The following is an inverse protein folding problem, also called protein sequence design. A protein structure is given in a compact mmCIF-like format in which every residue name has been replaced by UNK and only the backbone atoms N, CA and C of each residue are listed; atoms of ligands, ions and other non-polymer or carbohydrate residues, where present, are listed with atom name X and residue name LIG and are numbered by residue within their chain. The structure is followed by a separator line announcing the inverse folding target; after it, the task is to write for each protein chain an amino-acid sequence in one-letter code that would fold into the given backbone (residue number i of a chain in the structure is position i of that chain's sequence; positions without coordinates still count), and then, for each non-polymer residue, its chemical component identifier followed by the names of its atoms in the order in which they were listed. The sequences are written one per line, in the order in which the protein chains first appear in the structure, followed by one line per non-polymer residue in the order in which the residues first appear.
data_IF_695879028597
#
_entry.id   IF_695879028597
#
_cell.length_a   1.000
_cell.length_b   1.000
_cell.length_c   1.000
_cell.angle_alpha   90.00
_cell.angle_beta   90.00
_cell.angle_gamma   90.00
#
_symmetry.space_group_name_H-M   'P 1'
#
loop_
_entity.id
_entity.type
_entity.pdbx_description
1 polymer ?
#
# COMPACT_ATOMS: atom_id res chain seq x y z
N UNK A 1 3.98 16.41 6.04
CA UNK A 1 3.75 16.45 4.95
C UNK A 1 3.20 15.35 4.30
N UNK A 2 2.35 15.10 3.90
CA UNK A 2 2.02 13.80 3.24
C UNK A 2 2.22 13.45 2.44
N UNK A 3 2.90 11.86 1.99
CA UNK A 3 3.99 11.25 1.36
C UNK A 3 2.46 10.23 0.94
N UNK A 4 2.41 10.38 -0.72
CA UNK A 4 1.34 8.91 -1.58
C UNK A 4 2.45 8.38 -1.69
N UNK A 5 2.11 6.92 -1.25
CA UNK A 5 2.64 5.90 -2.17
C UNK A 5 2.46 5.28 -3.02
N UNK A 6 3.12 5.30 -4.58
CA UNK A 6 2.63 4.47 -5.55
C UNK A 6 3.06 2.98 -5.62
N UNK A 7 2.78 2.06 -6.14
CA UNK A 7 2.25 1.04 -6.41
C UNK A 7 4.19 0.20 -6.35
N UNK A 8 4.64 0.88 -7.39
CA UNK A 8 6.45 0.60 -7.79
C UNK A 8 7.17 1.19 -6.14
N UNK A 9 6.66 1.81 -5.47
CA UNK A 9 7.97 1.79 -3.94
C UNK A 9 6.96 0.53 -2.91
N UNK A 10 6.06 0.75 -2.93
CA UNK A 10 5.37 -0.13 -2.18
C UNK A 10 6.12 -2.10 -2.41
N UNK A 11 6.06 -1.79 -3.56
CA UNK A 11 6.89 -3.42 -4.55
C UNK A 11 8.11 -3.34 -3.80
N UNK A 12 9.14 -2.33 -4.01
CA UNK A 12 10.16 -1.91 -4.05
C UNK A 12 10.24 -2.11 -2.05
N UNK A 13 9.68 -1.36 -1.49
CA UNK A 13 10.13 -2.14 0.09
C UNK A 13 9.49 -3.30 0.31
N UNK A 14 8.42 -3.92 -0.06
CA UNK A 14 7.78 -5.64 0.04
C UNK A 14 9.00 -6.59 -0.26
N UNK A 15 9.69 -6.06 -1.10
CA UNK A 15 10.74 -7.22 -1.95
C UNK A 15 12.12 -7.39 -1.35
N UNK A 16 11.85 -6.03 -0.99
CA UNK A 16 13.56 -5.25 0.10
C UNK A 16 14.67 -5.37 -0.96
N UNK A 17 14.31 -4.46 -1.89
CA UNK A 17 14.88 -4.47 -2.89
C UNK A 17 15.90 -3.51 -3.11
N UNK A 18 15.07 -2.47 -2.61
CA UNK A 18 15.92 -0.95 -2.50
C UNK A 18 15.82 -0.27 -1.13
N UNK A 19 17.23 -0.36 -0.14
CA UNK A 19 17.50 -0.02 0.84
C UNK A 19 17.08 1.92 0.95
N UNK A 20 17.81 2.38 0.06
CA UNK A 20 17.43 3.60 0.59
C UNK A 20 15.62 4.76 0.21
N UNK A 21 15.05 3.26 0.04
CA UNK A 21 13.47 3.83 0.13
C UNK A 21 12.87 3.26 1.18
N UNK A 22 13.21 2.12 1.68
CA UNK A 22 13.23 1.70 3.59
C UNK A 22 13.79 2.39 4.10
N UNK A 23 14.91 3.04 4.17
CA UNK A 23 15.35 3.77 5.16
C UNK A 23 14.27 5.15 5.30
N UNK A 24 14.19 5.51 4.48
CA UNK A 24 13.40 7.06 3.89
C UNK A 24 11.65 6.42 4.47
N UNK A 25 11.43 5.43 4.13
CA UNK A 25 10.19 5.06 4.95
C UNK A 25 10.31 4.75 6.56
N UNK A 26 11.44 4.23 6.60
CA UNK A 26 11.27 4.09 8.18
C UNK A 26 11.81 5.50 9.14
N UNK A 27 12.18 6.21 8.41
CA UNK A 27 12.03 8.13 8.93
C UNK A 27 11.13 8.37 8.90
N UNK A 28 10.12 8.20 8.48
CA UNK A 28 8.67 9.13 8.01
C UNK A 28 7.89 8.13 9.39
N UNK A 29 7.12 9.62 9.12
CA UNK A 29 6.57 9.05 10.79
C UNK A 29 4.77 8.14 9.72
N UNK A 30 4.45 7.22 10.49
CA UNK A 30 3.46 6.54 10.12
C UNK A 30 2.33 7.81 9.58
N UNK A 31 2.48 8.29 10.72
CA UNK A 31 1.41 9.50 10.09
C UNK A 31 1.20 10.42 8.64
N UNK A 32 2.40 10.59 8.59
CA UNK A 32 2.63 11.17 6.90
C UNK A 32 2.63 10.34 5.81
N UNK A 33 2.28 9.23 6.05
CA UNK A 33 2.91 8.33 4.90
C UNK A 33 0.71 8.15 4.42
N UNK A 34 0.98 7.91 3.32
CA UNK A 34 -0.61 7.50 2.58
C UNK A 34 -0.53 6.23 1.56
N UNK A 35 -1.63 5.56 1.73
CA UNK A 35 -1.76 4.71 0.30
C UNK A 35 -3.29 4.89 -0.01
N UNK A 36 -3.59 5.18 -1.29
CA UNK A 36 -4.61 5.18 -2.11
C UNK A 36 -4.92 3.54 -2.12
N UNK A 37 -6.56 3.59 -2.04
CA UNK A 37 -7.75 2.30 -2.27
C UNK A 37 -7.06 1.38 -3.82
N UNK A 38 -7.00 2.18 -4.43
CA UNK A 38 -6.42 2.18 -5.88
C UNK A 38 -5.15 1.19 -6.05
N UNK A 39 -4.34 1.74 -5.34
CA UNK A 39 -2.76 0.84 -4.96
C UNK A 39 -2.70 0.08 -4.16
N UNK A 40 -3.51 0.04 -3.62
CA UNK A 40 -3.73 -1.16 -2.50
C UNK A 40 -4.50 -2.66 -3.23
N UNK A 41 -5.32 -1.78 -3.93
CA UNK A 41 -5.92 -3.05 -5.44
C UNK A 41 -5.15 -3.36 -6.07
N UNK A 42 -4.53 -2.70 -6.90
CA UNK A 42 -3.21 -3.63 -7.47
C UNK A 42 -2.37 -4.82 -6.83
N UNK A 43 -1.35 -3.63 -5.65
CA UNK A 43 -0.96 -5.17 -4.52
C UNK A 43 -1.46 -6.00 -4.57
N UNK A 44 -2.62 -5.86 -4.32
CA UNK A 44 -3.84 -7.37 -3.77
C UNK A 44 -3.58 -8.03 -5.45
N UNK A 45 -3.98 -7.54 -6.58
CA UNK A 45 -3.89 -7.91 -7.36
C UNK A 45 -2.81 -8.90 -8.02
N UNK A 46 -1.55 -7.95 -7.81
CA UNK A 46 -0.27 -8.73 -7.87
C UNK A 46 0.26 -10.01 -6.86
N UNK A 47 -0.19 -9.91 -5.68
CA UNK A 47 -0.04 -10.63 -5.28
C UNK A 47 -0.55 -12.32 -5.43
N UNK A 48 -2.00 -11.96 -5.78
CA UNK A 48 -2.79 -13.13 -6.12
C UNK A 48 -2.47 -13.67 -7.01
N UNK A 49 -1.96 -12.85 -8.66
CA UNK A 49 -1.67 -13.58 -10.30
C UNK A 49 0.01 -14.32 -9.80
N UNK A 50 0.34 -14.29 -8.44
CA UNK A 50 1.69 -14.76 -8.32
C UNK A 50 1.81 -16.34 -8.12
N UNK A 51 2.80 -16.87 -8.43
CA UNK A 51 2.76 -18.32 -8.43
C UNK A 51 3.09 -18.60 -6.62
N UNK A 52 3.39 -17.54 -5.56
CA UNK A 52 4.06 -17.58 -4.56
C UNK A 52 2.95 -16.83 -3.70
N UNK A 53 1.24 -16.77 -3.82
CA UNK A 53 0.21 -15.87 -3.65
C UNK A 53 0.05 -16.21 -1.80
N UNK A 54 -0.10 -17.47 -1.49
CA UNK A 54 0.38 -17.35 -0.06
C UNK A 54 1.23 -16.30 1.23
N UNK A 55 2.23 -16.45 0.41
CA UNK A 55 3.25 -15.62 0.96
C UNK A 55 3.80 -14.53 0.41
N UNK A 56 3.31 -13.80 -0.84
CA UNK A 56 2.93 -12.45 -1.02
C UNK A 56 1.89 -11.65 0.00
N UNK A 57 0.68 -12.37 0.13
CA UNK A 57 -0.26 -12.27 0.79
C UNK A 57 -0.07 -11.76 2.12
N UNK A 58 0.64 -12.62 2.44
CA UNK A 58 1.19 -12.79 4.43
C UNK A 58 1.76 -11.39 4.45
N UNK A 59 3.19 -11.74 3.75
CA UNK A 59 4.00 -10.23 3.28
C UNK A 59 3.18 -9.06 2.91
N UNK A 60 2.05 -8.29 2.16
CA UNK A 60 1.51 -7.83 2.16
C UNK A 60 0.71 -7.22 3.44
N UNK A 61 0.40 -8.66 3.99
CA UNK A 61 -0.43 -8.09 5.20
C UNK A 61 0.10 -7.60 6.78
N UNK A 62 1.40 -7.93 6.29
CA UNK A 62 2.56 -7.44 7.43
C UNK A 62 2.93 -5.99 7.07
N UNK A 63 2.86 -5.59 5.40
CA UNK A 63 3.49 -4.37 5.01
C UNK A 63 2.36 -3.28 5.63
N UNK A 64 0.92 -4.18 5.44
CA UNK A 64 -0.47 -3.02 5.51
C UNK A 64 -0.61 -2.87 7.28
N UNK A 65 0.49 -3.63 8.14
CA UNK A 65 0.28 -3.48 9.66
C UNK A 65 0.91 -2.63 9.94
N UNK A 66 2.35 -2.53 8.68
CA UNK A 66 3.43 -2.20 9.48
C UNK A 66 3.12 -0.39 9.13
N UNK A 67 2.77 -0.17 7.84
CA UNK A 67 2.23 1.08 7.75
C UNK A 67 0.87 0.85 8.21
N UNK A 68 0.69 1.70 9.80
CA UNK A 68 -0.73 2.29 10.05
C UNK A 68 -0.83 2.57 9.42
N UNK A 69 -2.44 2.42 8.38
CA UNK A 69 -3.07 2.41 7.18
C UNK A 69 -4.09 3.45 8.42
N UNK A 70 -4.28 4.26 8.73
CA UNK A 70 -5.00 5.07 8.48
C UNK A 70 -5.65 5.44 7.52
N UNK A 71 -6.97 4.67 7.24
CA UNK A 71 -8.03 4.58 6.19
C UNK A 71 -8.31 5.83 5.44
N UNK A 72 -7.41 6.99 4.74
CA UNK A 72 -8.29 7.96 4.25
C UNK A 72 -9.13 7.48 3.06
N UNK A 73 -9.97 6.78 3.75
CA UNK A 73 -11.26 7.31 3.21
C UNK A 73 -11.52 8.90 2.86
N UNK A 74 -10.96 8.81 1.46
CA UNK A 74 -11.26 10.22 1.23
C UNK A 74 -12.48 11.60 1.76
N UNK A 75 -11.83 11.93 2.75
CA UNK A 75 -12.70 12.57 3.85
C UNK A 75 -12.31 14.07 2.93
N UNK A 76 -12.00 14.37 2.06
CA UNK A 76 -12.54 15.58 1.25
C UNK A 76 -13.54 15.41 -0.15
N UNK A 77 -14.69 15.31 -0.12
CA UNK A 77 -15.81 15.86 -1.35
C UNK A 77 -15.74 15.94 -2.48
N UNK A 78 -16.44 14.76 -2.77
CA UNK A 78 -16.42 14.10 -4.27
C UNK A 78 -15.41 13.12 -4.70
N UNK A 79 -15.62 11.95 -4.53
CA UNK A 79 -15.20 10.58 -5.32
C UNK A 79 -16.35 9.37 -4.78
N UNK A 80 -17.18 9.75 -5.60
CA UNK A 80 -18.15 8.38 -5.76
C UNK A 80 -17.27 7.31 -6.66
N UNK A 81 -16.67 6.53 -5.21
CA UNK A 81 -16.58 5.00 -5.64
C UNK A 81 -17.64 4.10 -5.65
N UNK A 82 -18.64 4.23 -6.56
CA UNK A 82 -19.67 3.23 -6.59
C UNK A 82 -19.38 1.58 -6.82
N UNK A 83 -19.12 1.44 -5.51
CA UNK A 83 -19.11 -0.25 -5.19
C UNK A 83 -20.26 -1.14 -6.03
N UNK A 84 -20.05 -0.66 -7.22
CA UNK A 84 -21.06 -2.30 -8.38
C UNK A 84 -20.57 -3.42 -7.57
N UNK A 85 -21.56 -4.39 -6.97
CA UNK A 85 -21.84 -5.14 -6.72
C UNK A 85 -22.45 -5.38 -8.21
N UNK A 86 -22.04 -6.46 -9.13
CA UNK A 86 -22.57 -7.30 -9.86
C UNK A 86 -21.59 -8.57 -10.66
#
# INVERSE_FOLDING_TARGET
MIYLLDTNTCIAYINRRNLSVRERLNALSPLDVALCDVVKYELYYGAYRSSRQQENLATLREFLVSLSVYLLTVKRRRFVVTFGLL
#
